data_IF_439363855248
#
_entry.id   IF_439363855248
#
_cell.length_a   1.000
_cell.length_b   1.000
_cell.length_c   1.000
_cell.angle_alpha   90.00
_cell.angle_beta   90.00
_cell.angle_gamma   90.00
#
_symmetry.space_group_name_H-M   'P 1'
#
loop_
_entity.id
_entity.type
_entity.pdbx_description
1 polymer ?
#
# COMPACT_ATOMS: atom_id res chain seq x y z
N UNK A 1 -17.09 -14.93 -11.92
CA UNK A 1 -16.14 -14.28 -11.50
C UNK A 1 -16.63 -12.70 -11.58
N UNK A 2 -15.86 -11.83 -10.49
CA UNK A 2 -15.80 -10.89 -9.66
C UNK A 2 -15.07 -9.60 -10.04
N UNK A 3 -15.18 -8.91 -10.92
CA UNK A 3 -13.90 -7.48 -10.70
C UNK A 3 -13.94 -6.75 -9.51
N UNK A 4 -12.98 -6.30 -9.23
CA UNK A 4 -12.80 -5.09 -8.13
C UNK A 4 -12.02 -4.33 -8.44
N UNK A 5 -12.78 -3.66 -8.96
CA UNK A 5 -11.70 -2.05 -9.76
C UNK A 5 -11.66 -1.19 -8.26
N UNK A 6 -9.72 -0.99 -8.19
CA UNK A 6 -9.37 -0.22 -7.17
C UNK A 6 -8.93 0.79 -7.37
N UNK A 7 -9.09 2.07 -7.59
CA UNK A 7 -8.60 3.39 -7.54
C UNK A 7 -8.70 4.61 -6.83
N UNK A 8 -7.83 4.80 -6.32
CA UNK A 8 -7.94 6.19 -5.07
C UNK A 8 -9.07 6.53 -5.57
N UNK A 9 -8.31 7.76 -6.51
CA UNK A 9 -9.39 8.36 -7.71
C UNK A 9 -10.10 8.33 -8.42
N UNK A 10 -10.45 7.15 -8.99
CA UNK A 10 -10.95 6.47 -10.49
C UNK A 10 -11.04 7.36 -11.40
N UNK A 11 -9.76 7.32 -11.32
CA UNK A 11 -9.17 8.14 -13.04
C UNK A 11 -7.48 8.04 -13.51
N UNK A 12 -6.95 6.65 -12.52
CA UNK A 12 -5.89 6.11 -13.23
C UNK A 12 -5.67 5.66 -14.49
N UNK A 13 -5.41 5.92 -15.32
CA UNK A 13 -6.01 5.52 -16.92
C UNK A 13 -6.08 4.06 -17.48
N UNK A 14 -4.37 3.65 -16.26
CA UNK A 14 -4.13 1.91 -16.58
C UNK A 14 -5.50 1.05 -16.12
N UNK A 15 -5.68 2.07 -14.48
CA UNK A 15 -6.58 0.80 -14.17
C UNK A 15 -7.84 0.88 -14.60
N UNK A 16 -8.65 2.09 -15.07
CA UNK A 16 -9.64 2.48 -16.21
C UNK A 16 -9.91 1.49 -17.48
N UNK A 17 -8.86 1.50 -18.04
CA UNK A 17 -8.51 0.72 -19.42
C UNK A 17 -8.43 -0.61 -18.98
N UNK A 18 -8.30 -1.12 -17.69
CA UNK A 18 -8.36 -2.45 -17.76
C UNK A 18 -9.57 -2.90 -17.23
N UNK A 19 -10.56 -1.76 -16.17
CA UNK A 19 -11.66 -2.18 -15.99
C UNK A 19 -12.41 -2.27 -17.33
N UNK A 20 -12.33 -1.40 -18.17
CA UNK A 20 -12.62 -1.23 -19.56
C UNK A 20 -12.73 -2.65 -20.06
N UNK A 21 -11.89 -3.36 -20.22
CA UNK A 21 -11.77 -4.78 -20.92
C UNK A 21 -12.60 -5.77 -20.03
N UNK A 22 -12.49 -6.17 -18.75
CA UNK A 22 -12.80 -6.45 -17.95
C UNK A 22 -14.31 -6.63 -18.22
N UNK A 23 -15.32 -5.29 -18.07
CA UNK A 23 -16.41 -4.65 -18.68
C UNK A 23 -16.92 -5.17 -20.07
N UNK A 24 -16.13 -4.65 -20.89
CA UNK A 24 -16.47 -5.48 -22.43
C UNK A 24 -16.36 -7.10 -22.44
N UNK A 25 -15.35 -7.49 -21.61
CA UNK A 25 -15.44 -9.15 -21.56
C UNK A 25 -16.82 -9.68 -20.75
N UNK A 26 -17.01 -9.18 -20.03
CA UNK A 26 -18.52 -9.66 -19.22
C UNK A 26 -19.39 -9.29 -19.99
N UNK A 27 -19.81 -8.15 -21.06
CA UNK A 27 -20.80 -7.92 -22.23
C UNK A 27 -20.89 -9.25 -23.12
N UNK A 28 -20.02 -9.58 -23.92
CA UNK A 28 -19.86 -10.39 -24.39
C UNK A 28 -19.97 -11.55 -24.08
N UNK A 29 -19.79 -12.10 -22.87
CA UNK A 29 -20.29 -13.43 -21.92
C UNK A 29 -22.05 -13.71 -21.55
N UNK A 30 -22.87 -12.72 -21.93
CA UNK A 30 -23.90 -12.24 -21.58
C UNK A 30 -24.15 -11.97 -20.09
N UNK A 31 -22.75 -11.46 -19.46
CA UNK A 31 -22.75 -11.12 -17.66
C UNK A 31 -23.30 -9.61 -17.37
N UNK A 32 -24.07 -9.05 -16.84
CA UNK A 32 -24.47 -7.59 -16.77
C UNK A 32 -23.27 -6.83 -15.70
N UNK A 33 -22.24 -6.03 -16.11
CA UNK A 33 -21.31 -5.73 -15.25
C UNK A 33 -21.41 -5.03 -13.66
N UNK A 34 -22.65 -4.86 -13.66
CA UNK A 34 -23.26 -4.40 -12.58
C UNK A 34 -23.49 -5.33 -11.74
N UNK A 35 -23.97 -6.83 -12.38
CA UNK A 35 -23.85 -7.57 -11.25
C UNK A 35 -22.43 -8.45 -10.93
N UNK A 36 -21.49 -8.26 -11.51
CA UNK A 36 -19.55 -8.88 -11.52
C UNK A 36 -18.70 -8.01 -11.30
N UNK A 37 -18.95 -6.43 -11.47
CA UNK A 37 -17.80 -5.80 -10.73
C UNK A 37 -18.35 -4.96 -9.46
N UNK A 38 -17.52 -4.27 -8.69
CA UNK A 38 -17.16 -3.97 -7.73
C UNK A 38 -16.39 -2.56 -7.83
N UNK A 39 -16.17 -1.56 -6.70
CA UNK A 39 -15.39 -0.31 -6.91
C UNK A 39 -14.61 -0.26 -5.77
N UNK A 40 -13.55 0.03 -5.17
CA UNK A 40 -12.78 0.90 -4.23
C UNK A 40 -12.60 1.79 -4.16
N UNK A 41 -12.53 2.97 -3.74
CA UNK A 41 -12.43 4.09 -4.07
C UNK A 41 -12.53 5.07 -3.24
N UNK A 42 -11.91 6.05 -2.93
CA UNK A 42 -12.49 7.40 -2.28
C UNK A 42 -13.42 8.60 -2.71
N UNK A 43 -13.27 8.41 -4.28
CA UNK A 43 -14.16 9.20 -5.02
C UNK A 43 -15.71 8.23 -5.63
N UNK A 44 -16.66 7.95 -5.03
CA UNK A 44 -18.07 7.43 -4.96
C UNK A 44 -18.53 7.82 -6.83
N UNK A 45 -18.64 9.22 -6.36
CA UNK A 45 -19.44 9.65 -7.46
C UNK A 45 -18.73 9.69 -8.60
N UNK A 46 -17.28 9.27 -9.21
CA UNK A 46 -17.01 8.76 -10.10
C UNK A 46 -17.26 7.21 -10.52
N UNK A 47 -17.11 6.69 -9.54
CA UNK A 47 -17.53 5.07 -9.90
C UNK A 47 -18.69 4.65 -10.22
N UNK A 48 -19.79 5.73 -9.72
CA UNK A 48 -21.33 5.68 -10.05
C UNK A 48 -21.57 6.19 -11.25
N UNK A 49 -20.28 7.14 -12.17
CA UNK A 49 -20.76 7.45 -13.26
C UNK A 49 -20.12 7.06 -14.40
N UNK A 50 -18.94 5.54 -13.93
CA UNK A 50 -18.34 5.12 -14.62
C UNK A 50 -19.52 3.74 -14.90
N UNK A 51 -20.78 3.21 -14.00
CA UNK A 51 -21.29 2.60 -13.64
C UNK A 51 -21.53 1.00 -12.99
N UNK A 52 -20.53 1.95 -11.82
CA UNK A 52 -20.96 0.63 -10.58
C UNK A 52 -21.86 1.30 -9.91
N UNK A 53 -22.41 -0.06 -9.52
CA UNK A 53 -23.72 0.33 -8.84
C UNK A 53 -23.51 1.07 -7.13
N UNK A 54 -24.68 1.58 -6.20
CA UNK A 54 -24.04 1.84 -5.22
C UNK A 54 -23.90 1.07 -4.04
N UNK A 55 -23.94 -0.31 -3.92
CA UNK A 55 -24.41 -1.02 -3.32
C UNK A 55 -23.12 -2.18 -3.31
N UNK A 56 -22.14 -1.76 -4.38
CA UNK A 56 -20.50 -2.27 -4.92
C UNK A 56 -20.09 -1.10 -4.81
N UNK A 57 -19.79 -0.14 -3.87
CA UNK A 57 -18.92 0.75 -4.52
C UNK A 57 -18.11 0.12 -2.45
N UNK A 58 -17.27 0.85 -2.13
CA UNK A 58 -16.53 0.22 -1.40
C UNK A 58 -15.67 1.63 -1.14
N UNK A 59 -16.10 2.62 0.02
CA UNK A 59 -15.03 3.63 0.04
C UNK A 59 -14.25 3.74 1.32
N UNK A 60 -13.36 4.59 1.20
CA UNK A 60 -12.26 5.11 2.27
C UNK A 60 -11.84 5.99 1.75
N UNK A 61 -11.16 6.74 2.99
CA UNK A 61 -11.35 8.48 3.30
C UNK A 61 -10.34 8.75 2.22
N UNK A 62 -9.98 9.83 1.79
CA UNK A 62 -9.42 10.38 0.87
C UNK A 62 -8.24 10.54 1.60
N UNK A 63 -7.91 11.16 2.98
CA UNK A 63 -6.26 11.33 3.43
C UNK A 63 -5.69 9.50 3.75
N UNK A 64 -6.05 8.76 2.92
CA UNK A 64 -5.50 7.55 3.07
C UNK A 64 -4.54 7.08 1.72
N UNK A 65 -3.44 7.33 1.84
CA UNK A 65 -2.43 7.43 0.84
C UNK A 65 -2.39 5.74 0.13
N UNK A 66 -2.36 5.30 -1.15
CA UNK A 66 -2.23 4.14 -1.94
C UNK A 66 -1.25 3.06 -1.24
N UNK A 67 -0.21 3.83 -0.79
CA UNK A 67 0.54 2.48 -0.25
C UNK A 67 0.36 2.12 1.46
N UNK A 68 -0.40 3.01 1.68
CA UNK A 68 -0.42 2.59 3.31
C UNK A 68 -2.05 2.01 3.60
N UNK A 69 -2.83 1.94 2.18
CA UNK A 69 -4.57 1.62 2.20
C UNK A 69 -4.90 0.25 2.50
N UNK A 70 -3.86 -0.95 2.43
CA UNK A 70 -4.38 -2.19 2.80
C UNK A 70 -5.54 -2.54 4.31
N UNK A 71 -4.77 -1.16 5.03
CA UNK A 71 -5.53 -1.36 5.99
C UNK A 71 -7.17 -0.86 5.62
N UNK A 72 -7.47 -0.03 5.05
CA UNK A 72 -9.10 0.31 4.35
C UNK A 72 -9.44 -0.95 3.89
N UNK A 73 -10.40 -0.16 2.95
CA UNK A 73 -11.58 -0.83 1.51
C UNK A 73 -10.37 -1.58 0.49
N UNK A 74 -9.39 -1.10 0.40
CA UNK A 74 -8.34 -1.58 -0.43
C UNK A 74 -8.08 -3.03 -0.28
N UNK A 75 -8.07 -3.26 1.04
CA UNK A 75 -8.19 -4.61 1.53
C UNK A 75 -9.42 -5.73 1.04
N UNK A 76 -10.20 -5.20 0.59
CA UNK A 76 -11.11 -6.02 -0.10
C UNK A 76 -10.95 -7.51 -0.42
N UNK A 77 -9.67 -7.08 -1.54
CA UNK A 77 -9.57 -8.42 -2.42
C UNK A 77 -8.99 -9.67 -1.08
N UNK A 78 -8.24 -9.02 -0.38
CA UNK A 78 -7.38 -9.46 0.30
C UNK A 78 -8.03 -10.17 1.55
N UNK A 79 -9.39 -9.69 2.25
CA UNK A 79 -10.20 -10.08 3.19
C UNK A 79 -11.05 -11.55 2.04
N UNK A 80 -11.86 -11.18 1.20
CA UNK A 80 -12.15 -12.54 0.51
C UNK A 80 -11.44 -13.68 0.29
N UNK A 81 -10.14 -13.41 0.05
CA UNK A 81 -9.27 -14.36 -0.39
C UNK A 81 -8.87 -15.05 0.94
N UNK A 82 -8.50 -14.31 2.22
CA UNK A 82 -7.52 -15.23 3.39
C UNK A 82 -8.97 -15.25 4.82
N UNK A 83 -10.51 -14.59 4.27
CA UNK A 83 -11.16 -14.33 5.59
C UNK A 83 -11.60 -13.37 6.11
N UNK A 84 -12.70 -13.38 6.83
CA UNK A 84 -12.86 -11.91 7.15
C UNK A 84 -12.26 -12.07 8.82
N UNK A 85 -12.01 -13.30 9.35
CA UNK A 85 -11.23 -13.76 10.88
C UNK A 85 -9.93 -13.27 10.50
N UNK A 86 -9.28 -14.18 9.49
CA UNK A 86 -7.99 -13.75 9.55
C UNK A 86 -7.79 -12.23 9.04
N UNK A 87 -8.76 -11.37 8.16
CA UNK A 87 -8.22 -10.30 7.70
C UNK A 87 -8.00 -9.48 9.15
N UNK A 88 -9.38 -10.01 10.28
CA UNK A 88 -9.25 -9.21 11.42
C UNK A 88 -8.40 -9.04 12.51
N UNK A 89 -7.54 -10.49 12.62
CA UNK A 89 -6.64 -10.64 13.06
C UNK A 89 -4.99 -9.77 12.53
N UNK A 90 -5.38 -9.52 11.11
CA UNK A 90 -4.17 -8.78 10.94
C UNK A 90 -4.05 -7.56 11.10
N UNK A 91 -5.82 -6.84 11.00
CA UNK A 91 -5.59 -5.44 11.38
C UNK A 91 -5.81 -5.10 13.24
N UNK A 92 -6.01 -5.80 14.03
CA UNK A 92 -5.51 -6.22 14.90
C UNK A 92 -4.08 -6.14 15.19
N UNK A 93 -3.05 -7.02 14.51
CA UNK A 93 -1.65 -6.38 14.52
C UNK A 93 -1.11 -5.47 14.37
N UNK A 94 -1.71 -4.72 13.39
CA UNK A 94 -1.84 -3.27 12.95
C UNK A 94 -1.97 -2.24 14.20
N UNK A 95 -3.18 -2.45 14.63
CA UNK A 95 -3.78 -1.70 15.90
C UNK A 95 -2.32 -1.69 16.81
N UNK A 96 -1.75 -3.10 17.26
CA UNK A 96 -0.99 -3.25 18.48
C UNK A 96 0.26 -2.38 17.77
N UNK A 97 0.55 -2.04 17.22
CA UNK A 97 1.80 -1.70 16.86
C UNK A 97 1.54 0.17 16.95
N UNK A 98 0.35 0.28 16.07
CA UNK A 98 -0.22 1.92 16.32
C UNK A 98 -0.34 2.22 18.13
N UNK A 99 -0.16 1.15 19.01
CA UNK A 99 -0.43 1.10 20.33
C UNK A 99 0.65 1.17 20.82
N UNK A 100 1.55 0.35 20.81
CA UNK A 100 3.22 0.31 21.35
C UNK A 100 3.72 1.75 20.34
N UNK A 101 3.53 2.20 19.19
CA UNK A 101 4.21 3.49 18.74
C UNK A 101 3.86 4.80 20.07
N UNK A 102 2.28 4.66 20.19
CA UNK A 102 2.01 5.97 20.84
C UNK A 102 2.32 5.72 22.53
N UNK A 103 2.29 4.41 22.71
CA UNK A 103 2.32 4.21 24.47
C UNK A 103 4.00 4.00 24.87
N UNK A 104 4.32 3.17 23.88
CA UNK A 104 5.94 2.63 24.51
C UNK A 104 6.83 3.83 25.15
N UNK A 105 7.13 3.54 26.24
CA UNK A 105 8.65 4.22 26.56
C UNK A 105 9.80 4.70 25.32
N UNK A 106 10.29 5.53 25.07
CA UNK A 106 11.35 6.12 24.04
C UNK A 106 12.21 5.53 24.07
N UNK A 107 12.80 4.66 24.78
CA UNK A 107 13.82 3.83 24.73
C UNK A 107 13.32 2.25 24.54
N UNK A 108 12.23 2.08 24.52
CA UNK A 108 11.52 0.79 24.02
C UNK A 108 10.44 0.57 22.40
N UNK A 109 10.17 2.09 22.55
CA UNK A 109 9.64 1.60 20.92
C UNK A 109 10.33 1.77 19.78
N UNK A 110 9.59 0.36 19.16
CA UNK A 110 9.86 -0.25 17.82
C UNK A 110 10.61 0.94 16.96
N UNK A 111 9.19 1.85 16.74
CA UNK A 111 9.27 2.56 15.82
C UNK A 111 10.48 3.77 16.00
N UNK A 112 10.55 4.40 17.15
CA UNK A 112 11.57 5.59 17.22
C UNK A 112 12.67 5.07 17.37
N UNK A 113 13.23 3.95 17.87
CA UNK A 113 14.74 3.07 17.58
C UNK A 113 14.90 3.06 16.05
N UNK A 114 13.85 2.28 15.27
CA UNK A 114 14.15 1.71 14.32
C UNK A 114 14.61 3.48 13.11
N UNK A 115 13.58 4.39 13.76
CA UNK A 115 13.67 5.91 12.94
C UNK A 115 15.16 6.07 13.26
N UNK A 116 15.61 5.83 14.81
CA UNK A 116 17.10 6.93 15.11
C UNK A 116 18.20 6.10 14.39
N UNK A 117 18.02 4.88 13.99
CA UNK A 117 18.93 3.87 13.91
C UNK A 117 19.27 4.59 12.09
N UNK A 118 17.95 4.67 11.80
CA UNK A 118 18.28 4.68 10.19
C UNK A 118 18.83 6.40 9.87
N UNK A 119 18.03 6.93 10.92
CA UNK A 119 19.23 8.57 10.52
C UNK A 119 20.39 8.09 11.17
N UNK A 120 20.56 7.36 11.96
CA UNK A 120 22.41 7.07 12.28
C UNK A 120 22.78 6.54 11.40
N UNK A 121 22.47 5.80 10.91
CA UNK A 121 23.81 4.82 9.51
C UNK A 121 23.30 5.60 8.21
N UNK A 122 22.48 6.17 8.23
CA UNK A 122 22.70 7.08 6.75
C UNK A 122 23.03 8.26 7.01
N UNK A 123 22.39 9.16 7.72
CA UNK A 123 23.25 10.95 7.77
C UNK A 123 24.91 10.44 8.97
N UNK A 124 25.23 9.46 9.69
CA UNK A 124 26.14 9.90 10.28
C UNK A 124 27.27 8.82 9.73
N UNK A 125 26.95 7.41 9.47
CA UNK A 125 27.63 6.79 8.96
C UNK A 125 27.48 6.63 7.45
N UNK A 126 27.29 7.29 6.88
CA UNK A 126 27.28 7.39 4.96
C UNK A 126 26.50 5.88 4.56
N UNK A 127 25.74 5.29 5.37
CA UNK A 127 25.33 3.44 4.53
C UNK A 127 24.92 4.11 3.70
N UNK A 128 24.46 3.92 2.34
CA UNK A 128 23.92 4.45 1.44
C UNK A 128 22.44 3.34 0.70
N UNK A 129 22.62 2.28 1.25
CA UNK A 129 21.59 1.39 1.17
C UNK A 129 21.13 0.52 2.37
N UNK A 130 19.91 0.01 2.32
CA UNK A 130 19.47 -0.73 3.63
C UNK A 130 18.81 -2.18 2.32
N UNK A 131 19.50 -3.35 2.79
CA UNK A 131 19.39 -4.56 2.75
C UNK A 131 17.87 -5.04 3.44
N UNK A 132 16.81 -5.71 2.99
CA UNK A 132 15.56 -6.36 3.89
C UNK A 132 15.64 -7.43 3.35
N UNK A 133 15.85 -8.64 3.79
CA UNK A 133 16.11 -10.26 3.68
C UNK A 133 15.09 -10.54 4.53
N UNK A 134 13.86 -11.24 3.77
CA UNK A 134 13.24 -11.93 4.69
C UNK A 134 13.61 -13.12 4.20
N UNK A 135 13.13 -14.27 5.67
CA UNK A 135 13.62 -15.79 5.66
C UNK A 135 12.29 -16.38 5.54
N UNK A 136 11.10 -15.77 4.77
CA UNK A 136 9.93 -16.27 4.56
C UNK A 136 9.27 -16.24 3.12
N UNK A 137 9.28 -17.29 2.55
CA UNK A 137 8.96 -17.32 0.62
C UNK A 137 7.51 -16.22 0.82
N UNK A 138 6.74 -16.52 1.58
CA UNK A 138 5.37 -15.23 1.29
C UNK A 138 5.47 -14.24 1.76
N UNK A 139 6.56 -13.79 2.16
CA UNK A 139 7.20 -12.27 2.18
C UNK A 139 8.12 -11.90 0.83
N UNK A 140 8.29 -12.84 0.22
CA UNK A 140 9.15 -12.18 -1.23
C UNK A 140 8.75 -11.05 -1.53
N UNK A 141 7.91 -10.53 -1.74
CA UNK A 141 7.33 -8.84 -1.93
C UNK A 141 7.23 -8.15 -0.97
N UNK A 142 7.90 -7.95 -0.07
CA UNK A 142 8.22 -7.18 1.34
C UNK A 142 9.55 -6.22 0.60
N UNK A 143 10.28 -6.80 0.12
CA UNK A 143 11.48 -5.64 -0.19
C UNK A 143 10.86 -4.52 -1.71
N UNK A 144 10.20 -5.37 -2.35
CA UNK A 144 9.87 -4.48 -3.19
C UNK A 144 8.36 -3.51 -2.90
N UNK A 145 7.87 -4.13 -1.95
CA UNK A 145 6.77 -3.39 -1.19
C UNK A 145 7.63 -1.93 -0.35
N UNK A 146 8.60 -2.44 -0.16
CA UNK A 146 9.01 -1.49 1.24
C UNK A 146 9.94 0.03 0.23
N UNK A 147 10.21 -0.76 -0.89
CA UNK A 147 11.35 0.33 -2.14
C UNK A 147 9.94 1.53 -2.32
N UNK A 148 8.82 0.80 -2.86
CA UNK A 148 8.02 1.79 -2.64
C UNK A 148 7.60 3.36 -1.65
N UNK A 149 7.08 1.99 -0.38
CA UNK A 149 7.27 3.00 0.72
C UNK A 149 8.07 3.91 1.35
N UNK A 150 9.51 3.68 0.71
CA UNK A 150 10.65 4.40 1.25
C UNK A 150 11.32 4.95 0.14
N UNK A 151 11.61 4.67 -1.11
CA UNK A 151 12.15 5.08 -1.75
C UNK A 151 11.43 6.18 -2.54
N UNK A 152 10.06 5.72 -2.77
CA UNK A 152 9.40 6.55 -3.82
C UNK A 152 8.29 7.78 -2.85
N UNK A 153 8.49 7.70 -1.58
CA UNK A 153 7.70 8.41 -0.49
C UNK A 153 8.81 9.59 -0.36
N UNK A 154 9.88 9.12 0.16
CA UNK A 154 11.11 9.59 1.29
C UNK A 154 11.94 10.05 0.09
N UNK A 155 12.52 9.15 -0.87
CA UNK A 155 13.19 9.79 -1.83
C UNK A 155 12.96 11.38 -2.60
N UNK A 156 13.32 11.75 -2.32
CA UNK A 156 12.83 13.31 -2.45
C UNK A 156 14.45 14.30 -2.36
N UNK A 157 14.97 14.96 -3.32
CA UNK A 157 15.77 15.79 -3.38
C UNK A 157 15.57 17.12 -3.24
N UNK A 158 14.87 17.94 -2.77
CA UNK A 158 14.36 19.28 -2.49
C UNK A 158 12.85 18.97 -1.74
N UNK A 159 13.49 20.01 -0.65
CA UNK A 159 12.12 20.61 0.39
C UNK A 159 11.12 21.17 -0.30
N UNK A 160 10.12 21.37 0.45
CA UNK A 160 8.47 21.67 -0.11
C UNK A 160 8.01 23.15 -0.78
N UNK A 161 10.01 23.83 -0.68
CA UNK A 161 9.54 25.10 -1.00
C UNK A 161 10.47 24.97 -2.57
N UNK A 162 10.75 24.04 -3.14
CA UNK A 162 11.54 23.62 -3.96
C UNK A 162 13.50 23.83 -3.88
N UNK A 163 13.92 23.73 -2.45
CA UNK A 163 15.46 23.92 -2.67
C UNK A 163 16.11 22.56 -2.33
N UNK A 164 16.96 22.41 -3.25
CA UNK A 164 17.88 21.05 -2.50
C UNK A 164 17.86 20.67 -1.18
N UNK A 165 18.13 19.17 -0.73
CA UNK A 165 18.15 19.17 0.55
C UNK A 165 19.64 19.04 1.17
N UNK A 166 19.45 20.09 1.95
CA UNK A 166 21.34 19.82 2.89
C UNK A 166 21.63 18.06 3.27
N UNK A 167 21.28 17.29 3.61
CA UNK A 167 21.01 16.49 4.37
C UNK A 167 20.15 14.89 3.23
N UNK A 168 20.49 13.75 2.68
CA UNK A 168 20.49 12.81 2.09
C UNK A 168 19.28 12.13 2.40
N UNK A 169 18.67 11.72 1.44
CA UNK A 169 17.13 11.54 1.96
C UNK A 169 17.16 9.88 1.72
N UNK A 170 16.42 8.86 1.75
CA UNK A 170 16.22 7.74 2.54
C UNK A 170 17.26 6.73 1.54
N UNK A 171 17.58 5.87 2.39
CA UNK A 171 18.23 4.70 1.96
C UNK A 171 18.04 4.22 0.61
N UNK A 172 18.92 3.40 -0.36
CA UNK A 172 17.90 2.72 -1.12
C UNK A 172 18.11 1.22 -0.58
N UNK A 173 17.17 1.07 -1.01
CA UNK A 173 16.18 -0.43 -0.46
C UNK A 173 16.28 -1.43 -1.47
N UNK A 174 17.16 -2.60 -0.91
CA UNK A 174 17.19 -3.50 -1.74
C UNK A 174 16.88 -4.71 -1.00
N UNK A 175 16.55 -6.23 -1.70
CA UNK A 175 16.78 -7.40 -1.08
C UNK A 175 15.57 -8.37 -1.63
N UNK A 176 16.17 -10.27 -1.36
CA UNK A 176 15.16 -10.75 -1.60
C UNK A 176 14.81 -12.31 -0.64
N UNK A 177 13.95 -12.92 -0.88
CA UNK A 177 13.97 -14.16 0.53
C UNK A 177 15.40 -14.45 0.58
N UNK A 178 15.98 -15.13 1.97
CA UNK A 178 17.15 -14.55 2.71
C UNK A 178 18.56 -15.46 2.40
N UNK A 179 18.11 -16.85 1.96
CA UNK A 179 18.81 -17.21 1.28
C UNK A 179 19.51 -17.03 -0.22
N UNK A 180 18.62 -17.03 -1.11
CA UNK A 180 18.65 -16.12 -2.49
C UNK A 180 19.50 -14.72 -2.44
N UNK A 181 19.57 -14.25 -1.84
CA UNK A 181 20.10 -12.63 -1.18
C UNK A 181 21.55 -12.77 -0.64
N UNK A 182 21.95 -13.53 -0.26
CA UNK A 182 23.28 -13.87 0.55
C UNK A 182 24.00 -14.61 -0.78
#
# INVERSE_FOLDING_TARGET
TLFIVTSKTFTTAETLANAGLAKSWLEDNGVAPSTAMAAVTAYDMRARDWGIPDAQIFSFAEGVGGRYSLWSAVGLSVMIAIGSKNFSEMLAGAHAMDRHVREADFGQNLGVIMGLLRVWHRSYLKASTYGLMPYDQRLSRLPAWAQQLEMESNGKQVNRAGQPLDAPAGPLIWGEPGTNSQ
#
